data_IF_729127554301
#
_entry.id   IF_729127554301
#
_cell.length_a   1.000
_cell.length_b   1.000
_cell.length_c   1.000
_cell.angle_alpha   90.00
_cell.angle_beta   90.00
_cell.angle_gamma   90.00
#
_symmetry.space_group_name_H-M   'P 1'
#
loop_
_entity.id
_entity.type
_entity.pdbx_description
1 polymer ?
#
# COMPACT_ATOMS: atom_id res chain seq x y z
N UNK A 1 16.82 -7.48 -6.54
CA UNK A 1 16.39 -8.50 -5.65
C UNK A 1 15.93 -7.46 -4.20
N UNK A 2 14.94 -7.89 -3.81
CA UNK A 2 14.32 -6.80 -2.23
C UNK A 2 14.96 -7.43 -1.14
N UNK A 3 15.91 -6.81 -0.63
CA UNK A 3 16.69 -7.59 0.69
C UNK A 3 16.55 -6.23 1.95
N UNK A 4 16.57 -7.09 2.87
CA UNK A 4 17.16 -6.03 4.05
C UNK A 4 18.77 -6.06 4.40
N UNK A 5 19.32 -4.70 4.38
CA UNK A 5 20.59 -4.03 4.64
C UNK A 5 20.69 -4.97 6.38
N UNK A 6 22.35 -4.94 6.56
CA UNK A 6 22.41 -5.45 8.00
C UNK A 6 21.85 -4.42 9.14
N UNK A 7 21.84 -3.38 9.01
CA UNK A 7 21.21 -2.57 9.93
C UNK A 7 19.84 -2.94 10.10
N UNK A 8 19.07 -2.73 9.03
CA UNK A 8 17.61 -3.38 9.55
C UNK A 8 17.65 -4.45 10.13
N UNK A 9 18.06 -5.38 9.70
CA UNK A 9 18.16 -6.83 10.22
C UNK A 9 18.43 -7.46 11.88
N UNK A 10 19.33 -5.76 12.12
CA UNK A 10 19.75 -5.31 13.56
C UNK A 10 18.62 -5.07 14.24
N UNK A 11 17.97 -4.16 13.65
CA UNK A 11 16.84 -3.64 14.47
C UNK A 11 15.46 -4.30 14.50
N UNK A 12 15.50 -5.44 13.73
CA UNK A 12 14.59 -5.96 13.64
C UNK A 12 13.35 -6.35 12.38
N UNK A 13 13.74 -5.27 11.45
CA UNK A 13 12.58 -5.60 10.42
C UNK A 13 12.61 -6.83 9.61
N UNK A 14 11.63 -7.06 9.13
CA UNK A 14 11.04 -8.03 8.24
C UNK A 14 10.67 -7.62 7.58
N UNK A 15 11.15 -8.62 6.04
CA UNK A 15 10.74 -8.28 4.80
C UNK A 15 9.49 -9.03 4.31
N UNK A 16 8.54 -7.99 4.09
CA UNK A 16 6.99 -8.19 3.90
C UNK A 16 7.04 -9.14 2.28
N UNK A 17 8.07 -8.36 1.46
CA UNK A 17 8.30 -8.66 -0.25
C UNK A 17 9.19 -9.18 -0.47
N UNK A 18 9.83 -10.39 -1.36
CA UNK A 18 11.45 -10.80 -1.76
C UNK A 18 11.69 -10.19 -2.81
N UNK A 19 10.16 -9.51 -3.97
CA UNK A 19 10.30 -9.11 -5.03
C UNK A 19 10.63 -10.33 -6.27
N UNK A 20 10.00 -11.34 -5.82
CA UNK A 20 9.86 -12.70 -6.79
C UNK A 20 8.86 -13.14 -6.52
N UNK A 21 8.74 -13.21 -5.15
CA UNK A 21 6.82 -14.00 -5.00
C UNK A 21 6.19 -13.42 -4.09
N UNK A 22 4.71 -13.79 -4.41
CA UNK A 22 3.69 -13.10 -3.28
C UNK A 22 3.05 -13.52 -1.96
N UNK A 23 4.13 -14.82 -1.83
CA UNK A 23 3.83 -15.47 -0.17
C UNK A 23 3.79 -14.53 1.28
N UNK A 24 3.18 -14.59 1.61
CA UNK A 24 2.50 -14.07 2.87
C UNK A 24 0.94 -12.79 2.66
N UNK A 25 0.78 -12.78 1.36
CA UNK A 25 -0.09 -12.01 1.05
C UNK A 25 -1.33 -12.45 0.59
N UNK A 26 -2.80 -12.30 0.76
CA UNK A 26 -3.80 -12.67 0.23
C UNK A 26 -4.72 -11.96 -0.29
N UNK A 27 -5.80 -11.83 -0.80
CA UNK A 27 -7.42 -11.02 -1.02
C UNK A 27 -7.42 -10.59 0.20
N UNK A 28 -8.32 -9.64 0.36
CA UNK A 28 -9.30 -9.13 1.42
C UNK A 28 -10.68 -10.12 1.12
N UNK A 29 -11.28 -10.80 2.63
CA UNK A 29 -12.07 -11.45 2.41
C UNK A 29 -11.59 -13.09 1.65
N UNK A 30 -10.37 -13.30 1.04
CA UNK A 30 -10.70 -13.99 0.39
C UNK A 30 -9.24 -15.23 0.93
N UNK A 31 -9.14 -16.10 0.53
CA UNK A 31 -8.36 -17.54 1.00
C UNK A 31 -7.07 -17.56 -0.09
N UNK A 32 -7.09 -16.92 -1.39
CA UNK A 32 -6.09 -16.70 -2.12
C UNK A 32 -5.60 -15.61 -2.75
N UNK A 33 -4.85 -15.44 -3.17
CA UNK A 33 -4.40 -13.60 -4.06
C UNK A 33 -5.78 -13.40 -5.44
N UNK A 34 -5.84 -12.23 -5.36
CA UNK A 34 -7.07 -12.26 -6.25
C UNK A 34 -5.64 -11.98 -7.92
N UNK A 35 -6.54 -12.48 -9.03
CA UNK A 35 -5.88 -12.54 -10.74
C UNK A 35 -5.03 -11.10 -10.98
N UNK A 36 -5.56 -10.52 -10.11
CA UNK A 36 -5.17 -8.76 -10.02
C UNK A 36 -3.96 -8.21 -10.20
N UNK A 37 -2.74 -8.62 -8.91
CA UNK A 37 -1.84 -9.05 -8.57
C UNK A 37 -0.75 -9.93 -9.18
N UNK A 38 -0.17 -9.35 -9.73
CA UNK A 38 1.22 -9.89 -9.99
C UNK A 38 2.93 -9.37 -9.77
N UNK A 39 3.77 -10.12 -9.89
CA UNK A 39 5.30 -9.59 -9.51
C UNK A 39 5.71 -9.62 -10.91
N UNK A 40 6.27 -7.54 -10.83
CA UNK A 40 6.49 -7.05 -12.42
C UNK A 40 7.77 -6.72 -11.95
N UNK A 41 8.88 -7.03 -12.78
CA UNK A 41 10.67 -6.06 -12.42
C UNK A 41 10.76 -6.08 -10.95
N UNK A 42 10.57 -7.08 -9.92
CA UNK A 42 10.60 -6.81 -8.44
C UNK A 42 9.52 -6.32 -7.42
N UNK A 43 8.62 -5.79 -8.48
CA UNK A 43 7.50 -4.92 -7.85
C UNK A 43 6.28 -5.56 -7.59
N UNK A 44 5.43 -5.45 -6.47
CA UNK A 44 4.27 -5.67 -5.91
C UNK A 44 3.90 -4.98 -6.96
N UNK A 45 3.08 -5.37 -8.12
CA UNK A 45 2.13 -4.63 -9.23
C UNK A 45 0.84 -4.74 -8.94
N UNK A 46 0.12 -3.83 -9.29
CA UNK A 46 -1.67 -3.81 -9.56
C UNK A 46 -1.91 -4.20 -11.14
N UNK A 47 -1.93 -5.13 -11.66
CA UNK A 47 -2.05 -5.82 -12.86
C UNK A 47 -3.14 -6.03 -13.82
N UNK A 48 -4.78 -6.01 -12.64
CA UNK A 48 -5.74 -6.36 -13.03
C UNK A 48 -6.97 -5.12 -12.26
N UNK A 49 -7.98 -5.73 -12.56
CA UNK A 49 -8.87 -4.40 -12.06
C UNK A 49 -9.56 -5.36 -10.80
N UNK A 50 -9.46 -4.22 -9.68
CA UNK A 50 -10.29 -4.46 -8.32
C UNK A 50 -9.09 -5.55 -7.45
N UNK A 51 -9.65 -5.91 -6.40
CA UNK A 51 -9.04 -6.74 -5.34
C UNK A 51 -8.27 -6.29 -4.65
N UNK A 52 -8.36 -5.62 -2.94
CA UNK A 52 -7.37 -5.31 -2.27
C UNK A 52 -6.68 -6.45 -1.73
N UNK A 53 -5.54 -6.14 -1.27
CA UNK A 53 -4.37 -7.48 -1.02
C UNK A 53 -4.43 -7.19 0.89
N UNK A 54 -3.77 -7.76 1.50
CA UNK A 54 -3.48 -8.00 2.54
C UNK A 54 -2.70 -8.92 3.12
N UNK A 55 -1.73 -8.85 3.88
CA UNK A 55 -0.89 -9.62 4.45
C UNK A 55 -1.55 -10.71 5.45
N UNK A 56 -0.72 -12.00 5.56
CA UNK A 56 -1.68 -13.07 5.97
C UNK A 56 -1.26 -12.96 7.94
N UNK A 57 0.29 -12.49 7.76
CA UNK A 57 -0.06 -11.81 9.32
C UNK A 57 -0.79 -10.78 9.51
N UNK A 58 -0.80 -10.73 10.93
CA UNK A 58 -1.37 -9.65 11.62
C UNK A 58 -0.34 -8.74 12.66
N UNK A 59 -0.32 -7.61 12.49
CA UNK A 59 0.53 -6.79 13.50
C UNK A 59 -0.52 -5.56 14.35
N UNK A 60 -0.18 -5.62 15.48
CA UNK A 60 -0.45 -4.62 16.80
C UNK A 60 0.10 -3.62 16.42
N UNK A 61 1.15 -2.94 17.00
CA UNK A 61 2.15 -2.06 16.93
C UNK A 61 3.16 -2.67 15.94
N UNK A 62 3.83 -1.90 14.95
CA UNK A 62 4.53 -1.65 14.15
C UNK A 62 5.11 -0.52 13.24
N UNK A 63 6.50 -0.55 12.61
CA UNK A 63 6.87 0.28 11.93
C UNK A 63 6.49 -0.47 10.07
N UNK A 64 6.04 0.39 9.44
CA UNK A 64 5.94 -0.34 7.88
C UNK A 64 6.94 0.96 6.91
N UNK A 65 7.71 0.50 6.16
CA UNK A 65 8.52 1.06 5.38
C UNK A 65 8.22 0.55 3.78
N UNK A 66 8.21 1.60 2.82
CA UNK A 66 7.70 0.63 1.19
C UNK A 66 7.90 1.89 0.47
N UNK A 67 8.75 1.11 -0.59
CA UNK A 67 8.69 2.40 -1.90
C UNK A 67 7.43 2.02 -2.88
N UNK A 68 6.71 2.90 -3.05
CA UNK A 68 5.84 2.87 -4.11
C UNK A 68 6.03 4.24 -5.39
N UNK A 69 4.81 3.57 -6.53
CA UNK A 69 4.72 4.22 -7.44
C UNK A 69 3.43 4.50 -8.03
N UNK A 70 2.99 5.38 -8.61
CA UNK A 70 1.10 5.18 -9.29
C UNK A 70 1.64 5.75 -10.96
N UNK A 71 0.63 5.33 -11.78
CA UNK A 71 0.88 5.72 -12.94
C UNK A 71 0.33 7.43 -13.16
N UNK A 72 -0.03 7.88 -14.41
CA UNK A 72 -0.75 9.44 -14.37
C UNK A 72 -2.26 9.06 -14.02
N UNK A 73 -2.45 9.93 -12.66
CA UNK A 73 -3.75 10.27 -12.43
C UNK A 73 -4.20 9.00 -11.92
N UNK A 74 -2.94 7.79 -11.20
CA UNK A 74 -3.23 6.89 -10.43
C UNK A 74 -4.01 6.92 -9.01
N UNK A 75 -4.70 6.21 -8.56
CA UNK A 75 -4.89 5.96 -7.25
C UNK A 75 -4.92 4.72 -6.53
N UNK A 76 -4.40 4.55 -5.28
CA UNK A 76 -4.30 3.28 -4.58
C UNK A 76 -4.02 3.60 -3.16
N UNK A 77 -4.28 2.77 -1.87
CA UNK A 77 -3.44 3.34 -0.78
C UNK A 77 -3.02 1.76 -0.55
N UNK A 78 -2.39 2.20 0.87
CA UNK A 78 -1.62 1.08 2.02
C UNK A 78 -3.09 1.64 3.31
N UNK A 79 -3.67 0.36 3.76
CA UNK A 79 -4.80 0.68 4.33
C UNK A 79 -3.94 -0.51 5.66
N UNK A 80 -4.30 0.38 6.94
CA UNK A 80 -3.40 -0.56 8.15
C UNK A 80 -4.41 -1.00 9.32
N UNK A 81 -3.91 -2.17 10.34
CA UNK A 81 -5.04 -2.09 10.92
C UNK A 81 -6.57 -2.92 10.23
N UNK A 82 -6.62 -3.66 9.35
CA UNK A 82 -7.58 -3.68 8.45
C UNK A 82 -8.48 -4.86 9.17
N UNK A 83 -9.52 -5.07 9.46
CA UNK A 83 -10.03 -6.05 9.71
C UNK A 83 -11.83 -6.54 8.97
N UNK A 84 -11.33 -7.92 8.70
CA UNK A 84 -12.25 -8.59 7.64
C UNK A 84 -13.52 -8.65 7.70
N UNK A 85 -14.48 -8.78 7.07
CA UNK A 85 -16.04 -9.49 7.22
C UNK A 85 -16.71 -7.74 6.70
N UNK A 86 -16.35 -6.95 6.73
CA UNK A 86 -16.89 -6.02 5.96
C UNK A 86 -16.87 -6.00 4.44
N UNK A 87 -17.67 -5.33 3.63
CA UNK A 87 -17.36 -5.37 2.17
C UNK A 87 -16.59 -5.45 1.65
N UNK A 88 -15.89 -3.92 1.94
CA UNK A 88 -15.14 -3.02 1.68
C UNK A 88 -13.82 -2.67 2.46
N UNK A 89 -12.66 -2.74 2.55
CA UNK A 89 -11.84 -2.46 3.61
C UNK A 89 -11.65 -1.23 4.33
N UNK A 90 -11.85 -0.32 3.30
CA UNK A 90 -12.22 1.01 3.61
C UNK A 90 -13.20 1.05 4.85
N UNK A 91 -14.13 0.39 4.91
CA UNK A 91 -15.09 0.41 6.28
C UNK A 91 -14.36 0.62 7.68
N UNK A 92 -13.54 -0.67 7.69
CA UNK A 92 -12.35 -0.79 9.07
C UNK A 92 -11.20 0.00 8.94
N UNK A 93 -10.54 -0.17 8.06
CA UNK A 93 -9.59 0.08 8.12
C UNK A 93 -9.23 1.37 7.67
N UNK A 94 -7.96 2.45 8.51
CA UNK A 94 -7.17 3.70 8.04
C UNK A 94 -6.70 3.34 6.84
N UNK A 95 -6.68 4.47 6.00
CA UNK A 95 -6.06 4.25 4.71
C UNK A 95 -4.25 5.55 4.70
N UNK A 96 -3.43 5.20 4.34
CA UNK A 96 -2.66 6.21 3.47
C UNK A 96 -2.72 6.05 2.28
N UNK A 97 -2.83 7.14 1.82
CA UNK A 97 -3.40 7.54 -0.22
C UNK A 97 -1.89 7.42 -0.59
N UNK A 98 -2.24 6.87 -1.72
CA UNK A 98 -1.17 6.82 -2.61
C UNK A 98 -1.70 7.19 -3.86
N UNK A 99 -1.10 8.62 -4.54
CA UNK A 99 -1.85 9.24 -5.61
C UNK A 99 -1.13 10.20 -6.61
N UNK A 100 -1.26 10.44 -7.75
CA UNK A 100 -0.88 11.03 -8.66
C UNK A 100 -1.55 12.58 -8.44
N UNK A 101 -1.30 13.15 -6.63
CA UNK A 101 -2.26 14.63 -6.93
C UNK A 101 -2.10 15.77 -7.96
N UNK A 102 -1.47 15.66 -9.04
CA UNK A 102 -1.67 16.73 -9.90
C UNK A 102 -2.38 16.28 -10.68
N UNK A 103 -3.20 15.22 -10.48
CA UNK A 103 -3.73 14.48 -12.14
C UNK A 103 -4.73 13.95 -11.99
N UNK A 104 -5.28 13.77 -10.87
CA UNK A 104 -6.35 12.95 -10.05
C UNK A 104 -7.44 13.96 -9.13
N UNK A 105 -8.35 13.76 -9.46
CA UNK A 105 -9.12 14.71 -8.74
C UNK A 105 -9.07 15.28 -7.17
N UNK A 106 -8.96 14.02 -6.88
CA UNK A 106 -8.64 14.02 -4.97
C UNK A 106 -7.04 14.41 -4.86
N UNK A 107 -6.34 14.97 -5.15
CA UNK A 107 -5.44 15.71 -5.27
C UNK A 107 -5.22 17.42 -5.06
N UNK A 108 -6.63 17.84 -5.24
CA UNK A 108 -7.17 19.02 -4.66
C UNK A 108 -7.42 19.62 -3.86
N UNK A 109 -7.42 18.47 -2.42
CA UNK A 109 -8.04 18.57 -1.06
C UNK A 109 -6.53 17.87 -0.36
N UNK A 110 -6.17 18.23 0.66
CA UNK A 110 -5.26 18.12 1.70
C UNK A 110 -5.80 16.56 1.90
N UNK A 111 -6.93 16.76 2.75
CA UNK A 111 -7.32 15.32 3.16
C UNK A 111 -7.53 14.29 2.06
N UNK A 112 -7.31 13.97 1.03
CA UNK A 112 -7.67 12.90 -0.03
C UNK A 112 -6.40 12.86 -1.16
N UNK A 113 -4.95 13.59 -0.59
CA UNK A 113 -3.91 13.73 -1.59
C UNK A 113 -2.76 12.71 -0.95
N UNK A 114 -1.56 12.51 -1.91
CA UNK A 114 -0.88 11.57 -1.51
C UNK A 114 -0.25 12.28 -0.17
N UNK A 115 -0.50 10.71 0.79
CA UNK A 115 -0.13 10.74 2.57
C UNK A 115 -0.58 11.13 3.32
N UNK A 116 -1.94 11.42 2.97
CA UNK A 116 -2.55 12.04 4.19
C UNK A 116 -3.38 10.66 4.71
N UNK A 117 -4.02 11.28 5.91
CA UNK A 117 -4.88 9.58 6.07
C UNK A 117 -5.99 9.85 5.79
N UNK A 118 -6.41 9.27 4.85
CA UNK A 118 -7.41 9.72 3.66
C UNK A 118 -8.85 10.08 4.53
N UNK A 119 -9.41 11.30 4.28
CA UNK A 119 -10.57 11.99 4.64
C UNK A 119 -10.59 12.09 6.68
N UNK A 120 -9.13 11.92 7.33
CA UNK A 120 -9.34 11.73 8.83
C UNK A 120 -8.30 13.26 8.82
N UNK A 121 -6.98 13.13 8.35
CA UNK A 121 -5.93 13.67 8.98
C UNK A 121 -5.10 14.01 7.27
N UNK A 122 -4.90 15.75 7.34
CA UNK A 122 -4.18 15.94 6.19
C UNK A 122 -2.99 15.93 5.96
N UNK A 123 -2.16 15.92 4.79
CA UNK A 123 -1.15 15.82 4.33
C UNK A 123 -0.22 17.45 4.43
N UNK A 124 1.08 18.08 4.79
CA UNK A 124 1.83 18.98 4.39
C UNK A 124 1.70 19.06 3.02
N UNK A 125 1.57 20.58 2.49
CA UNK A 125 1.70 20.55 1.12
C UNK A 125 2.89 19.98 0.75
N UNK A 126 3.63 19.45 -0.55
CA UNK A 126 4.84 19.06 -0.77
C UNK A 126 5.75 17.95 -0.04
N UNK A 127 4.42 17.04 0.47
CA UNK A 127 5.02 16.05 1.44
C UNK A 127 5.82 14.69 -0.09
N UNK A 128 5.21 14.93 -1.58
CA UNK A 128 4.94 13.79 -2.83
C UNK A 128 6.67 14.34 -3.78
N UNK A 129 7.23 13.79 -4.04
CA UNK A 129 8.08 13.69 -5.37
C UNK A 129 7.67 13.04 -6.14
N UNK A 130 8.26 13.40 -7.54
CA UNK A 130 7.68 13.09 -9.08
C UNK A 130 8.22 11.38 -9.01
N UNK A 131 7.65 10.94 -10.01
CA UNK A 131 8.20 9.53 -9.80
C UNK A 131 9.60 10.06 -11.23
N UNK A 132 10.76 9.46 -10.78
CA UNK A 132 11.69 9.50 -11.77
C UNK A 132 11.78 8.96 -12.94
#
# INVERSE_FOLDING_TARGET
MNTLTSAERTAGWILLFDGESLDGWRGYNMQSLPGSWAVENGTLARVGQGGDIITEAQFEDFEFAFDWKVGNGGNSGVFYRAAEGQPLIYHSAPEYQLLDDPNHQDGQSPLTSAGSNYALNPVPRGAVHAAG
#
